data_IF_915227148632
#
_entry.id   IF_915227148632
#
_cell.length_a   1.000
_cell.length_b   1.000
_cell.length_c   1.000
_cell.angle_alpha   90.00
_cell.angle_beta   90.00
_cell.angle_gamma   90.00
#
_symmetry.space_group_name_H-M   'P 1'
#
loop_
_entity.id
_entity.type
_entity.pdbx_description
1 polymer ?
#
# COMPACT_ATOMS: atom_id res chain seq x y z
N UNK A 1 29.99 18.00 -16.27
CA UNK A 1 29.09 17.11 -16.39
C UNK A 1 27.70 17.47 -15.94
N UNK A 2 26.81 17.61 -17.42
CA UNK A 2 25.23 18.45 -17.92
C UNK A 2 24.63 17.79 -16.86
N UNK A 3 23.67 17.94 -16.37
CA UNK A 3 22.90 16.94 -15.14
C UNK A 3 21.85 17.30 -16.37
N UNK A 4 21.13 16.73 -17.29
CA UNK A 4 20.37 16.60 -17.89
C UNK A 4 19.17 17.01 -17.24
N UNK A 5 18.28 17.92 -17.79
CA UNK A 5 16.99 17.92 -16.79
C UNK A 5 16.33 16.93 -17.02
N UNK A 6 15.84 15.73 -16.03
CA UNK A 6 15.27 14.91 -16.51
C UNK A 6 13.85 15.02 -15.88
N UNK A 7 12.89 15.32 -16.53
CA UNK A 7 11.45 15.62 -16.79
C UNK A 7 10.77 14.20 -16.11
N UNK A 8 10.41 14.47 -15.18
CA UNK A 8 9.48 13.93 -14.09
C UNK A 8 7.79 13.82 -14.36
N UNK A 9 7.14 12.76 -14.52
CA UNK A 9 5.90 13.14 -15.24
C UNK A 9 5.29 12.93 -13.73
N UNK A 10 5.71 12.67 -12.56
CA UNK A 10 5.09 13.27 -11.10
C UNK A 10 5.73 14.15 -10.54
N UNK A 11 5.17 15.24 -9.71
CA UNK A 11 6.31 15.50 -8.47
C UNK A 11 6.21 14.80 -7.20
N UNK A 12 5.19 14.48 -6.90
CA UNK A 12 5.86 13.39 -5.55
C UNK A 12 5.17 12.05 -5.63
N UNK A 13 5.78 11.10 -4.90
CA UNK A 13 5.74 9.99 -4.91
C UNK A 13 5.45 9.94 -3.45
N UNK A 14 4.37 8.58 -3.44
CA UNK A 14 3.71 7.94 -1.69
C UNK A 14 4.12 6.87 -1.83
N UNK A 15 5.00 6.22 -0.88
CA UNK A 15 4.91 4.47 -0.98
C UNK A 15 3.99 4.28 0.51
N UNK A 16 3.10 3.54 -0.37
CA UNK A 16 1.69 3.18 0.85
C UNK A 16 0.65 3.74 1.02
N UNK A 17 -0.29 3.24 0.52
CA UNK A 17 -1.81 3.44 0.92
C UNK A 17 -2.48 3.81 2.06
N UNK A 18 -1.84 3.33 2.99
CA UNK A 18 -2.19 3.70 4.04
C UNK A 18 -2.90 4.72 4.67
N UNK A 19 -3.38 5.27 6.24
CA UNK A 19 -3.72 6.38 6.46
C UNK A 19 -2.96 7.40 6.09
N UNK A 20 -1.58 7.47 6.51
CA UNK A 20 -0.96 8.78 6.62
C UNK A 20 -0.45 8.79 5.01
N UNK A 21 -0.25 7.85 4.21
CA UNK A 21 -0.17 8.24 2.58
C UNK A 21 -1.20 8.74 1.72
N UNK A 22 -2.42 8.38 2.17
CA UNK A 22 -3.70 8.69 1.50
C UNK A 22 -3.79 9.90 2.13
N UNK A 23 -4.03 10.21 3.41
CA UNK A 23 -4.16 11.83 3.77
C UNK A 23 -2.94 13.01 3.15
N UNK A 24 -1.51 12.30 2.92
CA UNK A 24 -0.42 13.14 2.32
C UNK A 24 -0.71 13.33 0.89
N UNK A 25 -1.53 12.41 0.37
CA UNK A 25 -1.45 12.01 -1.43
C UNK A 25 -2.90 13.47 -1.54
N UNK A 26 -3.72 13.16 -0.92
CA UNK A 26 -5.32 13.94 -0.67
C UNK A 26 -4.24 15.59 -0.50
N UNK A 27 -3.95 16.00 0.17
CA UNK A 27 -3.55 17.44 0.55
C UNK A 27 -2.04 17.86 -0.51
N UNK A 28 -1.57 16.79 -0.86
CA UNK A 28 -0.45 17.36 -1.88
C UNK A 28 -1.69 17.72 -3.46
N UNK A 29 -2.50 16.77 -4.10
CA UNK A 29 -3.44 16.86 -5.10
C UNK A 29 -4.17 17.89 -4.61
N UNK A 30 -4.72 18.29 -3.74
CA UNK A 30 -5.86 19.80 -3.22
C UNK A 30 -4.95 20.60 -3.57
N UNK A 31 -3.33 20.64 -3.71
CA UNK A 31 -2.40 21.82 -4.05
C UNK A 31 -2.33 22.03 -5.17
N UNK A 32 -2.20 20.55 -6.13
CA UNK A 32 -2.65 20.90 -7.47
C UNK A 32 -1.29 20.28 -8.02
N UNK A 33 -0.40 19.35 -7.25
CA UNK A 33 0.69 18.46 -7.45
C UNK A 33 -0.21 17.14 -8.42
N UNK A 34 1.09 17.13 -9.14
CA UNK A 34 1.13 15.28 -9.69
C UNK A 34 1.54 14.61 -8.83
N UNK A 35 0.99 13.94 -8.47
CA UNK A 35 0.86 12.47 -6.87
C UNK A 35 0.61 11.59 -7.38
N UNK A 36 1.98 10.22 -7.55
CA UNK A 36 2.00 8.73 -7.70
C UNK A 36 1.91 8.14 -5.87
N UNK A 37 0.85 7.21 -5.93
CA UNK A 37 0.58 6.49 -4.75
C UNK A 37 0.93 5.13 -5.43
N UNK A 38 2.18 4.65 -4.44
CA UNK A 38 2.40 3.15 -4.35
C UNK A 38 2.07 2.40 -3.81
N UNK A 39 1.72 1.35 -4.23
CA UNK A 39 0.96 0.23 -3.13
C UNK A 39 1.31 -1.48 -3.30
N UNK A 40 1.88 -2.33 -2.59
CA UNK A 40 2.50 -3.22 -2.68
C UNK A 40 0.95 -4.64 -2.74
N UNK A 41 0.70 -4.30 -1.71
CA UNK A 41 -1.26 -4.59 -1.81
C UNK A 41 -1.92 -4.77 -3.31
N UNK A 42 -2.91 -5.63 -3.29
CA UNK A 42 -3.88 -5.64 -4.67
C UNK A 42 -4.81 -4.70 -4.39
N UNK A 43 -5.32 -3.89 -5.03
CA UNK A 43 -6.42 -3.17 -4.95
C UNK A 43 -7.89 -3.50 -4.68
N UNK A 44 -8.16 -2.96 -3.53
CA UNK A 44 -9.21 -3.95 -3.14
C UNK A 44 -10.98 -3.28 -3.03
N UNK A 45 -11.88 -3.76 -3.70
CA UNK A 45 -12.81 -2.76 -4.03
C UNK A 45 -13.92 -3.62 -2.54
N UNK A 46 -14.84 -3.16 -2.32
CA UNK A 46 -15.45 -3.65 -0.96
C UNK A 46 -16.30 -4.61 -0.79
N UNK A 47 -16.12 -5.47 -1.95
CA UNK A 47 -16.64 -6.70 -2.47
C UNK A 47 -15.53 -8.10 -1.66
N UNK A 48 -14.34 -7.80 -2.28
CA UNK A 48 -12.59 -8.03 -2.21
C UNK A 48 -12.62 -8.34 -0.42
N UNK A 49 -13.04 -7.35 0.16
CA UNK A 49 -12.90 -7.82 1.94
C UNK A 49 -13.42 -8.67 2.45
N UNK A 50 -12.63 -9.53 3.24
CA UNK A 50 -13.15 -10.77 4.17
C UNK A 50 -14.48 -10.16 4.71
N UNK A 51 -15.74 -11.03 4.99
CA UNK A 51 -16.74 -10.55 5.76
C UNK A 51 -16.32 -11.51 6.67
N UNK A 52 -15.26 -12.04 6.98
CA UNK A 52 -15.28 -12.82 8.67
C UNK A 52 -13.64 -13.28 8.31
N UNK A 53 -13.44 -13.17 9.93
CA UNK A 53 -11.80 -13.59 10.51
C UNK A 53 -11.48 -14.90 10.07
N UNK A 54 -12.59 -15.73 9.86
CA UNK A 54 -12.48 -17.24 9.35
C UNK A 54 -11.87 -17.28 7.90
N UNK A 55 -12.24 -16.17 6.78
CA UNK A 55 -11.37 -16.04 5.43
C UNK A 55 -10.04 -15.77 5.42
N UNK A 56 -9.44 -16.56 5.85
CA UNK A 56 -7.61 -16.65 6.15
C UNK A 56 -7.12 -16.50 4.80
N UNK A 57 -7.32 -16.87 3.79
CA UNK A 57 -7.18 -16.91 2.73
C UNK A 57 -7.02 -15.07 1.84
N UNK A 58 -8.08 -14.94 2.30
CA UNK A 58 -8.56 -13.51 2.21
C UNK A 58 -7.54 -11.93 3.41
N UNK A 59 -7.33 -13.10 4.69
CA UNK A 59 -7.30 -12.05 5.60
C UNK A 59 -5.94 -11.62 5.84
N UNK A 60 -4.98 -12.97 5.86
CA UNK A 60 -3.57 -13.27 6.36
C UNK A 60 -2.66 -13.21 4.51
N UNK A 61 -1.56 -12.44 4.54
CA UNK A 61 -1.21 -12.03 3.50
C UNK A 61 0.55 -13.06 3.79
N UNK A 62 0.18 -13.74 3.10
CA UNK A 62 1.19 -15.60 3.53
C UNK A 62 1.17 -15.97 2.11
N UNK A 63 2.11 -15.70 1.18
CA UNK A 63 2.47 -15.52 -0.29
C UNK A 63 2.84 -17.23 -0.71
N UNK A 64 3.67 -17.72 0.19
CA UNK A 64 4.01 -19.21 0.34
C UNK A 64 2.53 -19.99 0.08
N UNK A 65 1.37 -20.07 0.76
CA UNK A 65 0.22 -20.37 0.65
C UNK A 65 -0.75 -19.99 -0.07
N UNK A 66 -0.20 -18.82 -0.97
CA UNK A 66 -1.24 -18.13 -1.75
C UNK A 66 -2.23 -16.93 -1.76
N UNK A 67 -2.31 -16.94 0.17
CA UNK A 67 -2.58 -16.08 0.76
C UNK A 67 -2.52 -14.82 0.49
N UNK A 68 -3.12 -13.80 -0.35
CA UNK A 68 -2.91 -12.07 -0.98
C UNK A 68 -3.81 -11.18 0.20
N UNK A 69 -4.36 -11.31 0.93
CA UNK A 69 -5.17 -10.82 2.46
C UNK A 69 -4.20 -9.55 2.92
N UNK A 70 -5.34 -8.71 3.12
CA UNK A 70 -4.60 -7.22 3.97
C UNK A 70 -3.76 -7.55 4.90
N UNK A 71 -3.53 -8.31 6.10
CA UNK A 71 -2.40 -8.40 7.03
C UNK A 71 -1.68 -9.32 6.92
N UNK A 72 -0.59 -8.60 7.07
CA UNK A 72 0.88 -9.18 6.69
C UNK A 72 1.63 -9.70 8.88
N UNK A 73 0.88 -10.88 9.19
CA UNK A 73 1.96 -10.96 10.31
C UNK A 73 2.77 -11.62 10.16
N UNK A 74 3.93 -10.82 10.89
CA UNK A 74 5.10 -11.41 11.11
C UNK A 74 5.64 -11.63 12.19
N UNK A 75 5.84 -13.16 12.62
CA UNK A 75 6.82 -13.76 14.44
C UNK A 75 7.54 -14.28 14.20
N UNK A 76 8.22 -13.20 15.09
CA UNK A 76 9.77 -13.33 15.83
C UNK A 76 9.56 -14.56 16.70
N UNK A 77 10.75 -14.63 17.42
CA UNK A 77 10.75 -16.01 18.64
C UNK A 77 10.09 -14.98 19.44
N UNK A 78 10.03 -14.09 19.76
CA UNK A 78 9.53 -13.20 21.43
C UNK A 78 8.18 -12.45 20.82
N UNK A 79 8.24 -12.25 19.55
CA UNK A 79 7.21 -10.89 19.31
C UNK A 79 6.82 -11.47 18.04
N UNK A 80 5.32 -11.00 17.65
CA UNK A 80 4.37 -10.85 16.39
C UNK A 80 4.52 -8.76 15.94
N UNK A 81 4.53 -8.89 14.69
CA UNK A 81 5.07 -7.68 14.13
C UNK A 81 3.19 -7.50 13.36
N UNK A 82 2.28 -6.41 13.35
CA UNK A 82 1.41 -6.44 12.26
C UNK A 82 1.61 -6.03 11.00
#
# INVERSE_FOLDING_TARGET
MDRESRQFDYDYIIIGSGFGGSVSALRLSEKGYKVLVLEKGRWLKPRDFPKSNWQLKKWLWLPWLRFHGLFKLTVFRHVATL
#
